data_IF_184356836766
#
_entry.id   IF_184356836766
#
_cell.length_a   1.000
_cell.length_b   1.000
_cell.length_c   1.000
_cell.angle_alpha   90.00
_cell.angle_beta   90.00
_cell.angle_gamma   90.00
#
_symmetry.space_group_name_H-M   'P 1'
#
loop_
_entity.id
_entity.type
_entity.pdbx_description
1 polymer ?
#
# COMPACT_ATOMS: atom_id res chain seq x y z
N UNK A 1 6.51 16.34 -16.72
CA UNK A 1 5.91 16.40 -15.14
C UNK A 1 7.55 15.33 -14.53
N UNK A 2 8.29 15.82 -14.60
CA UNK A 2 9.57 15.35 -14.29
C UNK A 2 10.60 16.00 -14.06
N UNK A 3 10.76 17.00 -12.77
CA UNK A 3 12.09 17.77 -12.59
C UNK A 3 11.89 18.67 -11.45
N UNK A 4 11.66 17.88 -10.56
CA UNK A 4 12.18 18.15 -8.81
C UNK A 4 12.54 17.46 -8.02
N UNK A 5 12.96 16.30 -8.29
CA UNK A 5 13.38 15.15 -7.34
C UNK A 5 14.51 13.89 -8.57
N UNK A 6 15.44 15.11 -9.47
CA UNK A 6 16.44 14.15 -10.25
C UNK A 6 17.67 14.47 -9.12
N UNK A 7 17.72 13.83 -8.45
CA UNK A 7 19.16 13.00 -8.05
C UNK A 7 18.81 11.74 -6.46
N UNK A 8 18.34 10.43 -7.60
CA UNK A 8 17.80 9.51 -6.95
C UNK A 8 19.39 8.36 -6.94
N UNK A 9 20.51 8.89 -6.78
CA UNK A 9 21.16 7.91 -6.51
C UNK A 9 22.30 8.28 -5.23
N UNK A 10 22.16 9.50 -4.68
CA UNK A 10 22.77 9.89 -3.25
C UNK A 10 21.93 10.86 -2.88
N UNK A 11 21.03 10.28 -1.40
CA UNK A 11 20.81 11.50 -0.69
C UNK A 11 21.90 11.72 0.55
N UNK A 12 23.24 12.12 -0.14
CA UNK A 12 24.50 12.27 0.59
C UNK A 12 23.48 13.90 0.69
N UNK A 13 23.22 13.77 2.42
CA UNK A 13 23.60 14.84 2.70
C UNK A 13 25.10 14.40 3.69
N UNK A 14 26.70 15.60 3.52
CA UNK A 14 27.53 15.23 3.74
C UNK A 14 27.70 15.06 5.05
N UNK A 15 26.55 15.22 6.22
CA UNK A 15 26.75 15.24 7.41
C UNK A 15 25.75 13.79 8.36
N UNK A 16 25.24 13.17 7.23
CA UNK A 16 24.45 12.14 7.80
C UNK A 16 25.33 10.73 6.28
N UNK A 17 25.68 9.56 7.97
CA UNK A 17 26.25 8.58 7.15
C UNK A 17 24.88 7.64 6.84
N UNK A 18 24.21 8.27 5.85
CA UNK A 18 22.98 7.26 5.64
C UNK A 18 22.76 6.92 4.16
N UNK A 19 22.92 5.70 3.71
CA UNK A 19 22.41 4.84 2.51
C UNK A 19 21.49 4.32 2.96
N UNK A 20 20.63 4.28 1.39
CA UNK A 20 19.40 3.43 0.87
C UNK A 20 19.97 2.04 0.62
N UNK A 21 20.85 1.43 0.43
CA UNK A 21 21.56 0.30 0.22
C UNK A 21 21.60 -0.39 1.78
N UNK A 22 21.75 0.34 3.10
CA UNK A 22 21.91 -0.36 4.05
C UNK A 22 20.70 -0.21 5.16
N UNK A 23 19.73 0.71 4.93
CA UNK A 23 18.61 0.80 5.95
C UNK A 23 17.55 1.27 4.70
N UNK A 24 16.70 0.49 4.92
CA UNK A 24 15.16 1.51 4.11
C UNK A 24 14.62 3.00 5.02
N UNK A 25 14.49 2.59 6.35
CA UNK A 25 14.47 3.39 7.22
C UNK A 25 15.51 4.57 7.37
N UNK A 26 16.45 4.88 6.41
CA UNK A 26 16.98 5.89 6.52
C UNK A 26 16.84 7.42 5.82
N UNK A 27 16.29 8.50 7.46
CA UNK A 27 16.02 9.63 6.89
C UNK A 27 16.86 10.77 7.38
N UNK A 28 17.04 11.36 6.79
CA UNK A 28 17.78 13.15 7.38
C UNK A 28 16.67 14.30 6.36
N UNK A 29 16.66 15.54 7.69
CA UNK A 29 16.39 16.45 7.03
C UNK A 29 15.87 17.12 6.40
N UNK A 30 15.51 18.05 6.00
CA UNK A 30 15.32 18.72 4.82
C UNK A 30 15.64 19.65 4.84
N UNK A 31 16.71 20.55 3.82
CA UNK A 31 16.79 21.74 3.64
C UNK A 31 16.22 22.35 2.14
N UNK A 32 15.77 23.58 2.48
CA UNK A 32 15.18 23.92 0.97
C UNK A 32 16.15 25.41 0.93
N UNK A 33 16.22 25.99 -0.72
CA UNK A 33 16.92 27.24 -0.49
C UNK A 33 16.06 28.34 -1.31
N UNK A 34 15.85 29.19 -0.21
CA UNK A 34 15.31 30.50 -0.27
C UNK A 34 16.12 31.71 -0.59
N UNK A 35 17.01 31.49 -1.56
CA UNK A 35 18.51 32.39 -1.18
C UNK A 35 19.55 31.88 -0.37
N UNK A 36 19.06 31.52 0.70
CA UNK A 36 20.07 31.14 1.68
C UNK A 36 19.59 29.01 2.11
N UNK A 37 20.07 28.38 2.42
CA UNK A 37 19.87 27.21 2.92
C UNK A 37 19.10 27.03 3.91
N UNK A 38 17.61 27.37 4.39
CA UNK A 38 16.58 27.10 5.32
C UNK A 38 16.49 25.75 5.70
N UNK A 39 16.59 25.45 6.56
CA UNK A 39 16.04 23.76 7.25
C UNK A 39 14.66 24.18 7.97
N UNK A 40 13.89 22.89 7.13
CA UNK A 40 12.70 22.60 6.95
C UNK A 40 12.01 22.09 8.37
N UNK A 41 11.94 22.71 9.65
CA UNK A 41 11.76 22.08 10.91
C UNK A 41 10.87 20.83 10.84
N UNK A 42 11.28 19.87 11.28
CA UNK A 42 10.23 18.46 11.31
C UNK A 42 9.81 17.59 9.88
N UNK A 43 10.60 18.46 9.11
CA UNK A 43 10.32 17.51 7.60
C UNK A 43 11.77 16.66 7.53
N UNK A 44 11.48 15.25 7.48
CA UNK A 44 12.72 14.17 6.75
C UNK A 44 12.12 14.17 5.50
N UNK A 45 13.29 14.19 4.62
CA UNK A 45 13.49 13.27 3.33
C UNK A 45 14.25 12.01 3.64
N UNK A 46 13.87 10.75 3.11
CA UNK A 46 14.58 9.65 2.64
C UNK A 46 14.59 8.79 1.90
N UNK A 47 15.03 7.47 1.92
CA UNK A 47 14.86 6.10 0.54
C UNK A 47 13.43 6.29 0.77
N UNK A 48 12.73 6.02 1.44
CA UNK A 48 11.26 5.63 0.89
C UNK A 48 10.51 6.79 1.84
N UNK A 49 9.40 7.78 1.22
CA UNK A 49 8.81 8.87 1.00
C UNK A 49 7.97 8.22 2.55
N UNK A 50 7.40 7.27 2.39
CA UNK A 50 6.38 6.91 3.93
C UNK A 50 7.27 7.06 5.00
N UNK A 51 8.08 6.34 4.78
CA UNK A 51 9.09 6.58 6.08
C UNK A 51 9.32 7.49 7.03
N UNK A 52 10.07 8.35 5.94
CA UNK A 52 10.45 9.74 5.94
C UNK A 52 9.21 10.40 6.39
N UNK A 53 8.19 10.27 6.10
CA UNK A 53 6.81 10.87 6.52
C UNK A 53 6.46 10.79 7.79
N UNK A 54 6.51 9.27 7.78
CA UNK A 54 6.28 8.76 9.43
C UNK A 54 7.49 9.20 10.56
N UNK A 55 8.19 9.75 10.42
CA UNK A 55 9.32 10.10 11.08
C UNK A 55 8.86 11.42 11.01
N UNK A 56 8.48 12.22 10.51
CA UNK A 56 8.28 13.58 10.04
C UNK A 56 7.56 14.37 11.14
N UNK A 57 7.16 15.16 11.37
CA UNK A 57 6.00 16.52 12.10
C UNK A 57 6.09 17.27 11.80
N UNK A 58 4.70 18.13 12.15
CA UNK A 58 3.84 19.34 11.86
C UNK A 58 4.08 20.28 12.09
N UNK A 59 5.86 20.32 13.06
CA UNK A 59 6.33 21.83 13.57
C UNK A 59 5.87 22.88 12.39
N UNK A 60 6.87 22.44 11.44
CA UNK A 60 6.60 23.59 10.42
C UNK A 60 5.67 24.20 9.84
N UNK A 61 4.36 23.72 10.23
CA UNK A 61 3.05 23.87 9.74
C UNK A 61 2.40 25.21 10.98
N UNK A 62 3.07 25.11 11.31
CA UNK A 62 2.74 26.32 13.32
C UNK A 62 3.40 27.44 12.75
N UNK A 63 4.06 27.41 12.02
CA UNK A 63 5.26 28.58 11.84
C UNK A 63 5.41 29.40 10.38
N UNK A 64 4.46 30.42 10.72
CA UNK A 64 4.86 31.39 9.53
C UNK A 64 5.93 31.56 8.59
N UNK A 65 6.86 31.53 9.09
CA UNK A 65 8.38 32.02 8.77
C UNK A 65 8.88 30.69 7.65
N UNK A 66 8.40 29.40 8.28
CA UNK A 66 8.54 28.63 8.07
C UNK A 66 7.83 27.76 6.46
N UNK A 67 6.79 28.39 6.28
CA UNK A 67 5.88 28.19 5.12
C UNK A 67 6.38 29.22 4.15
N UNK A 68 6.72 30.18 4.71
CA UNK A 68 7.04 31.15 3.72
C UNK A 68 8.46 30.71 3.56
N UNK A 69 9.29 30.47 4.17
CA UNK A 69 10.58 29.71 3.28
C UNK A 69 10.57 28.56 2.34
N UNK A 70 9.46 28.20 2.28
CA UNK A 70 9.51 26.64 1.56
C UNK A 70 8.24 27.28 0.41
N UNK A 71 7.40 28.49 0.81
CA UNK A 71 6.98 28.89 -0.42
C UNK A 71 8.01 29.40 -1.31
N UNK A 72 9.14 30.61 -0.87
CA UNK A 72 9.76 30.67 -1.89
C UNK A 72 10.74 30.19 -2.17
N UNK A 73 11.40 29.18 -1.93
CA UNK A 73 11.84 27.95 -2.78
C UNK A 73 11.40 27.01 -3.58
N UNK A 74 10.29 26.76 -3.64
CA UNK A 74 9.15 26.35 -4.60
C UNK A 74 8.76 27.25 -5.79
N UNK A 75 8.57 28.88 -5.59
CA UNK A 75 8.64 29.94 -6.58
C UNK A 75 10.02 30.20 -7.06
N UNK A 76 10.94 30.32 -6.18
CA UNK A 76 12.19 29.72 -7.02
C UNK A 76 12.65 29.15 -7.63
N UNK A 77 11.96 27.52 -7.66
CA UNK A 77 12.39 27.20 -8.75
C UNK A 77 12.17 27.41 -9.82
N UNK A 78 12.81 27.41 -11.02
CA UNK A 78 12.33 27.60 -12.38
C UNK A 78 11.83 27.04 -12.86
N UNK A 79 11.14 25.94 -12.85
CA UNK A 79 10.49 25.45 -13.18
C UNK A 79 9.08 25.88 -13.48
N UNK A 80 8.42 25.88 -14.80
CA UNK A 80 7.13 26.40 -15.28
C UNK A 80 5.92 25.94 -14.71
N UNK A 81 6.14 26.03 -13.71
CA UNK A 81 4.77 25.88 -12.96
C UNK A 81 3.79 26.96 -13.43
N UNK A 82 2.77 26.37 -13.32
CA UNK A 82 1.64 27.35 -13.98
C UNK A 82 1.09 28.47 -12.94
N UNK A 83 1.40 29.85 -13.30
CA UNK A 83 0.63 30.64 -12.35
C UNK A 83 -0.48 31.07 -11.28
N UNK A 84 -1.15 29.69 -11.40
CA UNK A 84 -1.98 29.13 -10.81
C UNK A 84 -1.30 29.11 -9.09
N UNK A 85 -0.52 28.35 -9.12
CA UNK A 85 0.35 28.07 -7.96
C UNK A 85 0.97 28.96 -7.32
N UNK A 86 1.10 30.23 -7.90
CA UNK A 86 2.06 31.39 -6.90
C UNK A 86 1.49 32.51 -5.97
N UNK A 87 -0.17 32.18 -6.16
CA UNK A 87 -0.59 32.51 -5.31
C UNK A 87 -1.54 32.05 -4.44
N UNK A 88 -1.04 31.20 -3.50
CA UNK A 88 -1.84 30.22 -2.85
C UNK A 88 -1.16 31.29 -1.13
N UNK A 89 -1.93 31.65 -0.73
CA UNK A 89 -1.76 32.71 0.35
C UNK A 89 -2.18 31.45 1.50
N UNK A 90 -0.95 30.74 2.09
CA UNK A 90 -1.39 29.86 2.94
C UNK A 90 -0.60 30.33 4.55
N UNK A 91 -1.88 30.43 5.20
CA UNK A 91 -1.36 30.58 6.75
C UNK A 91 -0.70 29.87 7.48
N UNK A 92 -0.03 29.83 8.83
CA UNK A 92 0.13 29.23 9.58
C UNK A 92 -1.06 28.52 10.58
N UNK A 93 -1.09 27.32 10.61
CA UNK A 93 -1.85 26.94 12.16
C UNK A 93 -2.17 27.54 12.91
N UNK A 94 -3.23 27.39 13.75
CA UNK A 94 -3.26 28.01 14.79
C UNK A 94 -2.79 27.06 16.21
N UNK A 95 -1.88 27.40 16.85
CA UNK A 95 -1.56 26.87 18.42
C UNK A 95 -2.35 26.84 19.22
N UNK A 96 -3.19 27.74 19.35
CA UNK A 96 -4.19 28.49 20.35
C UNK A 96 -5.47 27.40 20.00
N UNK A 97 -5.65 26.59 19.40
CA UNK A 97 -6.72 25.90 19.19
C UNK A 97 -6.47 24.37 19.60
N UNK A 98 -7.40 23.79 20.32
CA UNK A 98 -7.55 22.37 21.42
C UNK A 98 -7.04 20.97 20.11
N UNK A 99 -6.03 20.69 20.29
CA UNK A 99 -5.70 19.60 19.73
C UNK A 99 -4.98 18.93 20.92
N UNK A 100 -5.22 17.79 20.68
CA UNK A 100 -4.60 16.17 21.34
C UNK A 100 -3.16 15.93 21.01
N UNK A 101 -2.74 16.31 19.93
CA UNK A 101 -1.44 16.41 19.64
C UNK A 101 -0.30 17.83 19.56
N UNK A 102 0.95 17.54 20.15
CA UNK A 102 1.83 18.93 19.90
C UNK A 102 2.10 18.91 18.90
N UNK A 103 2.65 20.16 17.82
CA UNK A 103 3.38 20.06 16.30
C UNK A 103 4.80 19.10 16.08
N UNK A 104 4.79 19.20 17.68
CA UNK A 104 6.65 17.90 17.36
C UNK A 104 6.23 16.62 17.74
N UNK A 105 4.73 15.99 17.69
CA UNK A 105 4.51 14.47 17.50
C UNK A 105 4.74 14.24 16.15
N UNK A 106 5.09 13.00 16.48
CA UNK A 106 5.45 12.28 14.74
C UNK A 106 4.10 11.96 13.97
N UNK A 107 4.42 11.60 12.99
CA UNK A 107 2.80 11.86 11.91
C UNK A 107 2.61 9.88 12.06
N UNK A 108 4.10 9.51 12.29
CA UNK A 108 3.57 7.95 13.09
C UNK A 108 2.60 7.98 14.42
N UNK A 109 2.79 9.18 15.33
CA UNK A 109 2.08 9.14 16.31
C UNK A 109 0.72 9.16 16.00
N UNK A 110 0.45 10.14 15.21
CA UNK A 110 -0.78 10.71 15.10
C UNK A 110 -1.60 9.66 14.06
N UNK A 111 -0.76 8.93 12.88
CA UNK A 111 -1.49 7.86 12.56
C UNK A 111 -2.25 6.88 13.68
N UNK A 112 -0.94 6.46 14.30
CA UNK A 112 -1.15 5.22 15.00
C UNK A 112 -2.74 5.32 15.57
N UNK A 113 -3.26 6.74 16.10
CA UNK A 113 -4.50 7.15 16.49
C UNK A 113 -5.52 7.79 15.37
N UNK A 114 -5.20 7.25 14.57
CA UNK A 114 -5.93 7.70 13.30
C UNK A 114 -6.53 9.19 13.32
N UNK A 115 -5.79 9.71 13.00
CA UNK A 115 -5.52 11.37 13.24
C UNK A 115 -6.96 11.82 13.93
N UNK A 116 -7.56 11.15 15.00
CA UNK A 116 -8.57 12.13 15.24
C UNK A 116 -8.15 13.20 16.35
N UNK A 117 -8.30 14.38 16.30
CA UNK A 117 -8.16 15.24 16.81
C UNK A 117 -8.68 15.79 18.24
N UNK A 118 -10.16 15.29 18.41
CA UNK A 118 -11.14 15.75 19.37
C UNK A 118 -12.00 14.06 19.01
N UNK A 119 -12.30 14.07 20.53
CA UNK A 119 -13.77 12.99 20.70
C UNK A 119 -14.71 13.81 20.66
N UNK A 120 -15.68 13.93 20.14
CA UNK A 120 -17.04 14.84 20.88
C UNK A 120 -17.40 13.54 21.14
N UNK A 121 -18.11 13.54 22.45
CA UNK A 121 -19.11 12.41 23.09
C UNK A 121 -20.49 12.80 22.95
N UNK A 122 -20.93 13.74 22.12
CA UNK A 122 -22.31 14.50 22.25
C UNK A 122 -22.69 13.93 20.54
N UNK A 123 -22.27 13.41 19.99
CA UNK A 123 -22.97 12.77 18.89
C UNK A 123 -23.49 11.33 18.84
N UNK A 124 -24.66 11.52 18.22
CA UNK A 124 -25.10 10.49 18.26
C UNK A 124 -25.00 9.41 16.89
N UNK A 125 -24.30 8.03 17.52
CA UNK A 125 -24.66 6.89 16.56
C UNK A 125 -25.05 6.84 15.48
N UNK A 126 -26.08 7.35 15.41
CA UNK A 126 -27.16 7.04 14.04
C UNK A 126 -27.46 8.45 13.13
N UNK A 127 -27.07 9.29 13.47
CA UNK A 127 -27.32 10.40 12.93
C UNK A 127 -25.97 10.19 12.00
N UNK A 128 -24.80 9.59 12.53
CA UNK A 128 -23.32 9.67 12.10
C UNK A 128 -24.11 8.71 10.79
N UNK A 129 -24.30 7.36 11.17
CA UNK A 129 -24.88 6.05 10.62
C UNK A 129 -25.59 6.59 9.32
N UNK A 130 -26.49 7.31 10.04
CA UNK A 130 -27.75 7.63 8.44
C UNK A 130 -26.94 8.74 7.67
N UNK A 131 -26.01 9.33 8.09
CA UNK A 131 -25.44 9.96 6.92
C UNK A 131 -23.92 9.63 5.80
N UNK A 132 -23.82 8.30 6.58
CA UNK A 132 -22.55 7.26 6.18
C UNK A 132 -23.08 5.68 5.58
N UNK A 133 -24.42 5.44 6.01
CA UNK A 133 -24.72 4.51 5.59
C UNK A 133 -24.66 3.83 4.07
N UNK A 134 -23.84 2.89 3.56
CA UNK A 134 -23.28 2.28 2.18
C UNK A 134 -24.85 2.42 1.74
N UNK A 135 -25.15 2.55 0.36
CA UNK A 135 -26.25 2.34 -0.73
C UNK A 135 -26.10 0.75 -0.76
N UNK A 136 -24.68 0.24 -0.45
CA UNK A 136 -25.19 -1.38 -0.81
C UNK A 136 -23.76 -1.99 0.12
N UNK A 137 -24.75 -3.07 1.00
CA UNK A 137 -23.62 -3.79 1.52
C UNK A 137 -22.69 -4.54 0.84
N UNK A 138 -21.85 -4.83 1.54
CA UNK A 138 -20.80 -6.02 0.54
C UNK A 138 -20.88 -6.98 2.16
N UNK A 139 -20.99 -8.40 2.14
CA UNK A 139 -20.53 -9.04 2.77
C UNK A 139 -19.36 -9.94 2.17
N UNK A 140 -18.27 -10.21 2.86
CA UNK A 140 -17.18 -10.62 2.62
C UNK A 140 -17.34 -12.28 3.21
N UNK A 141 -17.68 -13.14 2.10
CA UNK A 141 -17.69 -14.44 3.26
C UNK A 141 -16.39 -15.12 3.35
N UNK A 142 -15.83 -14.87 4.59
CA UNK A 142 -14.53 -15.49 4.86
C UNK A 142 -14.91 -17.21 4.87
N UNK A 143 -15.13 -17.81 4.42
CA UNK A 143 -14.85 -19.56 4.10
C UNK A 143 -14.06 -19.74 5.14
N UNK A 144 -14.46 -20.41 6.74
CA UNK A 144 -13.33 -21.15 7.56
C UNK A 144 -13.20 -22.42 7.23
N UNK A 145 -13.41 -22.73 6.28
CA UNK A 145 -13.40 -24.66 5.85
C UNK A 145 -12.44 -24.62 4.95
N UNK A 146 -11.20 -23.81 4.41
CA UNK A 146 -10.42 -24.04 3.72
C UNK A 146 -9.65 -25.24 3.87
N UNK A 147 -8.90 -25.40 4.94
CA UNK A 147 -8.72 -26.76 5.31
C UNK A 147 -9.59 -28.16 5.68
N UNK A 148 -10.44 -27.78 5.85
CA UNK A 148 -11.11 -29.44 5.83
C UNK A 148 -11.82 -29.51 4.44
N UNK A 149 -11.35 -28.58 3.34
CA UNK A 149 -12.14 -28.43 1.69
C UNK A 149 -10.77 -29.14 1.13
N UNK A 150 -9.66 -28.76 1.44
CA UNK A 150 -8.39 -29.49 1.29
C UNK A 150 -7.96 -31.06 0.92
N UNK A 151 -8.50 -31.48 2.20
CA UNK A 151 -8.49 -32.73 3.02
C UNK A 151 -9.45 -33.63 2.22
N UNK A 152 -11.18 -32.86 2.39
CA UNK A 152 -11.34 -33.73 1.30
C UNK A 152 -11.00 -34.00 -0.11
N UNK A 153 -10.82 -33.18 -0.60
CA UNK A 153 -10.50 -33.13 -2.78
C UNK A 153 -9.64 -34.00 -2.66
N UNK A 154 -8.43 -34.00 -1.54
CA UNK A 154 -7.12 -35.41 -2.26
C UNK A 154 -8.08 -36.61 -1.95
N UNK A 155 -8.16 -36.28 -0.62
CA UNK A 155 -9.26 -37.83 -0.56
C UNK A 155 -9.65 -38.62 -1.80
N UNK A 156 -10.99 -37.59 -2.32
CA UNK A 156 -11.57 -37.49 -2.91
C UNK A 156 -10.74 -37.77 -4.41
N UNK A 157 -9.88 -37.21 -4.78
CA UNK A 157 -8.98 -37.63 -6.35
C UNK A 157 -8.23 -38.80 -5.82
N UNK A 158 -7.48 -39.50 -4.95
CA UNK A 158 -7.02 -40.34 -4.61
C UNK A 158 -8.02 -41.80 -4.69
N UNK A 159 -9.42 -41.32 -3.87
CA UNK A 159 -10.08 -42.91 -4.54
C UNK A 159 -10.93 -42.85 -5.45
N UNK A 160 -11.18 -41.61 -5.93
CA UNK A 160 -11.81 -41.47 -7.41
C UNK A 160 -10.58 -42.48 -8.48
N UNK A 161 -9.52 -41.60 -8.68
CA UNK A 161 -8.63 -42.13 -10.13
C UNK A 161 -8.40 -43.62 -9.77
N UNK A 162 -8.22 -44.32 -8.39
CA UNK A 162 -8.05 -45.37 -8.56
C UNK A 162 -8.96 -46.17 -8.70
N UNK A 163 -9.96 -46.17 -8.42
CA UNK A 163 -11.14 -46.60 -8.64
C UNK A 163 -11.96 -46.58 -10.17
N UNK A 164 -11.87 -45.71 -10.55
CA UNK A 164 -12.02 -45.45 -11.91
C UNK A 164 -11.05 -46.26 -13.41
N UNK A 165 -9.95 -45.80 -13.08
CA UNK A 165 -8.77 -46.62 -13.40
C UNK A 165 -8.92 -48.60 -13.46
N UNK A 166 -8.97 -48.83 -12.43
CA UNK A 166 -9.92 -50.36 -12.36
C UNK A 166 -10.49 -50.47 -12.59
N UNK A 167 -11.91 -50.01 -12.98
CA UNK A 167 -13.09 -50.24 -13.74
C UNK A 167 -13.05 -49.72 -15.47
N UNK A 168 -11.96 -48.76 -15.86
CA UNK A 168 -12.44 -48.91 -17.12
C UNK A 168 -10.94 -49.56 -18.09
N UNK A 169 -9.57 -49.48 -17.31
CA UNK A 169 -8.49 -50.74 -17.59
C UNK A 169 -9.06 -51.74 -18.08
N UNK A 170 -9.79 -52.99 -17.41
CA UNK A 170 -10.32 -54.29 -18.44
C UNK A 170 -11.05 -53.95 -19.13
N UNK A 171 -11.96 -53.11 -19.18
CA UNK A 171 -12.66 -52.67 -20.55
C UNK A 171 -12.20 -52.36 -21.38
N UNK A 172 -11.18 -51.26 -21.29
CA UNK A 172 -10.15 -51.35 -22.80
C UNK A 172 -9.53 -52.01 -23.22
N UNK A 173 -9.32 -53.04 -22.62
CA UNK A 173 -8.06 -54.45 -22.71
C UNK A 173 -9.54 -54.96 -23.27
N UNK A 174 -10.27 -55.58 -22.84
CA UNK A 174 -11.52 -56.56 -23.55
C UNK A 174 -11.79 -55.81 -25.21
N UNK A 175 -11.74 -54.46 -25.18
CA UNK A 175 -12.09 -53.75 -26.22
C UNK A 175 -11.49 -53.72 -27.63
N UNK A 176 -10.48 -53.78 -26.89
CA UNK A 176 -8.97 -53.61 -27.77
C UNK A 176 -8.62 -55.21 -28.23
N UNK A 177 -8.91 -56.64 -27.36
CA UNK A 177 -8.37 -57.34 -27.74
C UNK A 177 -9.73 -57.65 -28.46
N UNK A 178 -10.85 -58.03 -28.49
CA UNK A 178 -12.05 -58.01 -29.50
C UNK A 178 -11.67 -57.57 -30.92
N UNK A 179 -11.14 -56.38 -30.79
CA UNK A 179 -11.16 -55.54 -31.82
C UNK A 179 -9.99 -56.14 -32.63
N UNK A 180 -8.85 -56.73 -32.10
CA UNK A 180 -7.55 -57.58 -32.55
C UNK A 180 -8.40 -58.87 -33.07
N UNK A 181 -9.00 -59.86 -32.47
CA UNK A 181 -9.47 -61.24 -32.88
C UNK A 181 -10.82 -61.54 -33.79
N UNK A 182 -11.37 -59.70 -34.20
CA UNK A 182 -12.10 -59.69 -35.77
C UNK A 182 -11.22 -59.24 -36.73
N UNK A 183 -9.82 -58.79 -36.27
CA UNK A 183 -9.25 -58.94 -37.29
C UNK A 183 -7.97 -59.75 -38.00
N UNK A 184 -8.36 -60.71 -37.51
CA UNK A 184 -7.85 -62.38 -37.28
C UNK A 184 -8.97 -63.62 -37.72
N UNK A 185 -9.66 -63.30 -38.29
CA UNK A 185 -10.18 -64.46 -39.04
C UNK A 185 -9.57 -65.79 -39.36
N UNK A 186 -9.65 -66.96 -39.06
CA UNK A 186 -8.90 -67.89 -39.47
C UNK A 186 -9.35 -68.30 -40.83
N UNK A 187 -8.34 -68.35 -41.66
CA UNK A 187 -8.57 -69.52 -43.08
C UNK A 187 -8.56 -70.70 -42.92
N UNK A 188 -10.08 -71.19 -42.83
CA UNK A 188 -10.54 -72.44 -43.08
C UNK A 188 -10.76 -72.98 -44.47
N UNK A 189 -9.71 -73.86 -44.65
CA UNK A 189 -9.51 -74.61 -45.51
C UNK A 189 -10.50 -76.19 -45.87
N UNK A 190 -11.58 -76.35 -46.79
CA UNK A 190 -11.81 -77.34 -47.16
C UNK A 190 -12.61 -76.90 -48.48
#
# INVERSE_FOLDING_TARGET
MYNVISNYHTFTNSTSNCSCGDSPSCTAPVYVNNGNSFLVSGMYAGCFMMEALLQSNLICFYNQSCIDGVRYALNSSNTNLPTYYTNITTTALDLTLPSQYQPNTTINDILSKLMVEQWINTTSHRDYYDQCNPVQCQYSYVGKNGFITVITTIIGLIGGLNTILKFIAPRLIKIYSKRQTNRVQPFTVE
#
